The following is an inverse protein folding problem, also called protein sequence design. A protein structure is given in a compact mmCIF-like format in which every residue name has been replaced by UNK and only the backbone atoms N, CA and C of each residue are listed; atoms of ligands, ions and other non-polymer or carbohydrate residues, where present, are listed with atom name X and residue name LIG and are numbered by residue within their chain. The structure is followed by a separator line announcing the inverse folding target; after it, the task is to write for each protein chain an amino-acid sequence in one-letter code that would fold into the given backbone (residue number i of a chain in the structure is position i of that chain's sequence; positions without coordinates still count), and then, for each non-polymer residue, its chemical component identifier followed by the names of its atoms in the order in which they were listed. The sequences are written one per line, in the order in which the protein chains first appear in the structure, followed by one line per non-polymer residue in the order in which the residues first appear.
data_IF_558181230286
#
_entry.id   IF_558181230286
#
_cell.length_a   1.000
_cell.length_b   1.000
_cell.length_c   1.000
_cell.angle_alpha   90.00
_cell.angle_beta   90.00
_cell.angle_gamma   90.00
#
_symmetry.space_group_name_H-M   'P 1'
#
loop_
_entity.id
_entity.type
_entity.pdbx_description
1 polymer ?
#
# COMPACT_ATOMS: atom_id res chain seq x y z
N UNK A 1 30.61 24.33 -9.30
CA UNK A 1 31.15 23.41 -8.63
C UNK A 1 29.82 22.45 -7.82
N UNK A 2 29.00 21.76 -8.08
CA UNK A 2 27.62 20.98 -7.39
C UNK A 2 28.51 20.23 -6.66
N UNK A 3 28.23 20.37 -5.12
CA UNK A 3 28.37 20.08 -4.04
C UNK A 3 27.90 18.32 -4.06
N UNK A 4 29.57 17.45 -4.36
CA UNK A 4 29.44 16.07 -4.50
C UNK A 4 28.71 15.56 -3.12
N UNK A 5 28.92 16.38 -1.97
CA UNK A 5 27.80 15.79 -0.69
C UNK A 5 26.63 15.62 -0.73
N UNK A 6 25.79 16.24 -1.62
CA UNK A 6 24.30 16.36 -1.01
C UNK A 6 23.81 15.10 -2.65
N UNK A 7 24.39 14.86 -3.35
CA UNK A 7 24.19 14.23 -4.52
C UNK A 7 24.45 12.55 -3.64
N UNK A 8 25.13 12.06 -2.64
CA UNK A 8 25.88 11.27 -1.35
C UNK A 8 24.82 11.07 -0.89
N UNK A 9 24.26 12.27 -0.04
CA UNK A 9 22.94 12.09 0.85
C UNK A 9 21.41 11.56 0.26
N UNK A 10 21.34 12.08 -1.17
CA UNK A 10 20.71 11.84 -1.93
C UNK A 10 20.40 10.04 -2.54
N UNK A 11 21.84 9.71 -3.00
CA UNK A 11 21.97 7.96 -2.86
C UNK A 11 21.82 7.19 -1.55
N UNK A 12 21.95 8.03 -0.63
CA UNK A 12 21.94 7.63 0.92
C UNK A 12 20.14 7.13 1.17
N UNK A 13 19.17 8.44 0.98
CA UNK A 13 18.12 8.11 1.33
C UNK A 13 17.43 7.20 0.16
N UNK A 14 17.70 7.11 -1.04
CA UNK A 14 17.03 5.90 -1.93
C UNK A 14 17.58 4.46 -1.46
N UNK A 15 18.34 4.33 -0.01
CA UNK A 15 18.72 2.95 0.09
C UNK A 15 18.10 2.72 1.40
N UNK A 16 17.30 3.84 1.91
CA UNK A 16 16.58 3.83 3.03
C UNK A 16 14.97 3.41 2.72
N UNK A 17 15.01 1.71 2.60
CA UNK A 17 13.71 0.90 2.48
C UNK A 17 12.93 1.45 0.99
N UNK A 18 13.54 0.60 0.39
CA UNK A 18 13.30 0.41 -1.24
C UNK A 18 13.26 -1.48 -1.06
N UNK A 19 12.68 -1.77 -0.05
CA UNK A 19 12.97 -3.44 0.14
C UNK A 19 11.92 -4.31 0.40
N UNK A 20 10.55 -3.23 0.23
CA UNK A 20 9.56 -3.78 0.64
C UNK A 20 8.13 -3.70 -0.56
N UNK A 21 8.49 -2.99 -1.82
CA UNK A 21 7.99 -3.33 -2.72
C UNK A 21 8.15 -4.34 -3.99
N UNK A 22 9.33 -5.04 -3.49
CA UNK A 22 10.33 -6.04 -4.47
C UNK A 22 9.47 -7.76 -3.97
N UNK A 23 8.40 -7.94 -3.79
CA UNK A 23 8.00 -9.33 -3.52
C UNK A 23 6.64 -9.69 -4.19
N UNK A 24 5.82 -8.34 -4.85
CA UNK A 24 4.62 -8.92 -4.62
C UNK A 24 4.26 -8.63 -6.35
N UNK A 25 3.95 -9.33 -7.38
CA UNK A 25 3.30 -9.54 -8.41
C UNK A 25 3.94 -10.38 -9.28
N UNK A 26 5.17 -10.82 -9.55
CA UNK A 26 5.29 -11.45 -10.74
C UNK A 26 5.77 -12.43 -10.32
N UNK A 27 6.24 -13.42 -9.22
CA UNK A 27 6.44 -14.74 -9.22
C UNK A 27 5.28 -15.94 -8.84
N UNK A 28 4.13 -15.31 -8.39
CA UNK A 28 3.33 -16.55 -7.84
C UNK A 28 2.64 -16.82 -9.60
N UNK A 29 3.09 -18.06 -9.71
CA UNK A 29 2.50 -18.88 -10.87
C UNK A 29 1.38 -18.75 -11.72
N UNK A 30 0.64 -18.37 -10.77
CA UNK A 30 -1.27 -18.72 -10.77
C UNK A 30 -1.87 -17.71 -10.83
N UNK A 31 -1.60 -16.51 -11.38
CA UNK A 31 -3.16 -15.26 -10.80
C UNK A 31 -3.20 -15.13 -12.29
N UNK A 32 -2.79 -16.07 -13.48
CA UNK A 32 -3.30 -15.59 -14.84
C UNK A 32 -4.36 -16.81 -14.91
N UNK A 33 -4.73 -16.56 -15.95
CA UNK A 33 -6.12 -17.86 -16.09
C UNK A 33 -5.48 -18.55 -17.38
N UNK A 34 -5.76 -19.81 -16.78
CA UNK A 34 -4.94 -20.96 -18.21
C UNK A 34 -5.43 -21.28 -19.25
N UNK A 35 -6.73 -20.19 -19.35
CA UNK A 35 -7.28 -20.31 -20.71
C UNK A 35 -6.32 -18.84 -22.00
N UNK A 36 -5.70 -17.88 -20.76
CA UNK A 36 -4.70 -17.12 -21.97
C UNK A 36 -4.14 -17.69 -22.47
N UNK A 37 -3.89 -17.34 -24.01
CA UNK A 37 -3.15 -17.51 -24.86
C UNK A 37 -1.79 -16.57 -24.73
N UNK A 38 -0.56 -16.94 -25.69
CA UNK A 38 0.75 -15.94 -25.26
C UNK A 38 0.19 -14.85 -25.69
N UNK A 39 0.20 -14.10 -26.55
CA UNK A 39 -0.59 -12.88 -26.48
C UNK A 39 -1.44 -12.38 -25.46
N UNK A 40 -2.12 -12.97 -24.85
CA UNK A 40 -3.19 -12.66 -23.44
C UNK A 40 -1.88 -12.37 -23.01
N UNK A 41 -1.02 -12.74 -22.45
CA UNK A 41 0.27 -12.98 -21.53
C UNK A 41 0.80 -11.53 -21.65
N UNK A 42 0.93 -11.42 -23.07
CA UNK A 42 2.20 -10.55 -23.41
C UNK A 42 1.31 -8.66 -23.13
N UNK A 43 -0.08 -8.63 -23.23
CA UNK A 43 -1.02 -8.24 -23.47
C UNK A 43 -0.90 -7.37 -21.93
N UNK A 44 -1.33 -8.58 -20.84
CA UNK A 44 -1.39 -8.59 -19.37
C UNK A 44 0.01 -8.00 -18.60
N UNK A 45 0.91 -8.52 -19.71
CA UNK A 45 2.28 -7.73 -19.48
C UNK A 45 2.68 -6.08 -19.61
N UNK A 46 1.53 -5.55 -20.00
CA UNK A 46 2.10 -4.15 -20.63
C UNK A 46 1.15 -3.46 -19.86
N UNK A 47 0.19 -4.72 -18.95
CA UNK A 47 -0.80 -3.60 -18.15
C UNK A 47 -0.34 -3.64 -16.36
N UNK A 48 0.90 -4.27 -16.34
CA UNK A 48 1.36 -3.87 -14.90
C UNK A 48 2.03 -2.64 -15.02
N UNK A 49 2.17 -2.31 -13.87
CA UNK A 49 2.41 -0.60 -14.02
C UNK A 49 3.96 -0.75 -13.84
N UNK A 50 4.37 -0.03 -14.53
CA UNK A 50 6.02 0.42 -14.92
C UNK A 50 6.63 0.86 -13.64
N UNK A 51 7.86 0.05 -13.06
CA UNK A 51 8.19 0.67 -11.70
C UNK A 51 8.51 1.79 -11.86
N UNK A 52 8.73 2.66 -13.12
CA UNK A 52 8.98 4.16 -12.88
C UNK A 52 7.70 4.92 -12.77
N UNK A 53 6.26 4.73 -13.03
CA UNK A 53 5.33 5.21 -12.86
C UNK A 53 4.55 5.23 -11.76
N UNK A 54 5.00 4.04 -10.52
CA UNK A 54 4.92 3.95 -9.48
C UNK A 54 5.73 4.69 -8.44
N UNK A 55 6.59 4.34 -9.06
CA UNK A 55 7.74 5.20 -8.62
C UNK A 55 7.41 7.55 -8.64
N UNK A 56 7.32 7.43 -9.98
CA UNK A 56 7.14 8.91 -10.01
C UNK A 56 5.62 9.62 -9.52
N UNK A 57 4.50 8.66 -9.25
CA UNK A 57 3.59 8.82 -8.39
C UNK A 57 3.88 8.65 -6.89
N UNK A 58 4.98 7.88 -6.46
CA UNK A 58 5.01 8.14 -5.13
C UNK A 58 5.70 8.88 -4.94
N UNK A 59 6.76 9.54 -5.57
CA UNK A 59 7.66 10.49 -5.45
C UNK A 59 6.90 12.17 -5.15
N UNK A 60 5.73 11.91 -6.21
CA UNK A 60 4.72 13.59 -6.21
C UNK A 60 4.03 13.61 -4.42
N UNK A 61 3.77 12.42 -4.00
CA UNK A 61 2.87 12.77 -2.94
C UNK A 61 3.99 12.31 -1.45
N UNK A 62 5.12 12.08 -1.74
CA UNK A 62 6.24 12.05 -0.51
C UNK A 62 6.87 13.24 -0.59
N UNK A 63 7.18 14.34 -1.94
CA UNK A 63 7.75 15.06 -1.92
C UNK A 63 7.09 16.20 -1.74
N UNK A 64 5.45 16.34 -1.88
CA UNK A 64 4.18 17.04 -2.01
C UNK A 64 3.61 16.89 -0.16
N UNK A 65 4.37 17.19 0.87
CA UNK A 65 3.86 16.92 2.16
C UNK A 65 2.27 18.03 2.41
N UNK A 66 2.16 18.82 1.64
CA UNK A 66 0.84 19.57 1.88
C UNK A 66 -0.09 19.13 0.82
N UNK A 67 0.23 18.89 -0.06
CA UNK A 67 -0.79 17.94 -1.25
C UNK A 67 -1.15 16.76 -0.90
N UNK A 68 -0.46 15.99 0.04
CA UNK A 68 -0.58 14.89 0.97
C UNK A 68 -1.43 14.69 2.04
N UNK A 69 -1.68 15.93 2.77
CA UNK A 69 -2.14 16.34 3.67
C UNK A 69 -3.56 16.03 3.43
N UNK A 70 -4.44 16.98 1.69
CA UNK A 70 -5.60 17.18 1.51
C UNK A 70 -6.44 15.88 0.54
N UNK A 71 -5.36 14.50 0.61
CA UNK A 71 -5.51 13.67 -0.62
C UNK A 71 -6.78 12.88 0.23
N UNK A 72 -8.00 12.58 -0.44
CA UNK A 72 -9.29 11.95 0.24
C UNK A 72 -8.68 10.55 -0.39
N UNK A 73 -9.78 9.48 0.47
CA UNK A 73 -9.32 8.11 0.17
C UNK A 73 -9.50 7.73 -1.59
N UNK A 74 -10.47 8.69 -2.31
CA UNK A 74 -10.95 8.05 -3.54
C UNK A 74 -10.12 8.78 -4.43
N UNK A 75 -8.99 9.37 -4.10
CA UNK A 75 -7.73 9.77 -4.92
C UNK A 75 -6.73 8.82 -5.17
N UNK A 76 -6.73 8.02 -4.22
CA UNK A 76 -6.05 7.04 -3.17
C UNK A 76 -6.52 5.69 -4.78
N UNK A 77 -7.76 5.40 -4.64
CA UNK A 77 -8.15 4.27 -5.55
C UNK A 77 -7.99 4.47 -6.79
N UNK A 78 -8.53 5.85 -7.44
CA UNK A 78 -8.53 6.01 -8.68
C UNK A 78 -7.26 5.86 -10.03
N UNK A 79 -6.27 6.43 -9.35
CA UNK A 79 -4.98 6.32 -9.74
C UNK A 79 -4.37 4.51 -9.65
N UNK A 80 -4.89 4.13 -8.53
CA UNK A 80 -4.79 2.23 -8.94
C UNK A 80 -5.98 2.05 -9.98
N UNK A 81 -6.81 1.91 -9.84
CA UNK A 81 -8.47 1.57 -11.08
C UNK A 81 -7.71 2.06 -12.54
N UNK A 82 -7.14 2.36 -12.90
CA UNK A 82 -6.79 2.62 -13.94
C UNK A 82 -5.69 1.07 -14.69
N UNK A 83 -5.19 1.54 -13.47
CA UNK A 83 -4.34 -0.17 -13.85
C UNK A 83 -4.52 -1.46 -13.98
N UNK A 84 -5.97 -1.24 -12.78
CA UNK A 84 -6.98 -2.63 -12.61
C UNK A 84 -7.83 -3.07 -14.06
N UNK A 85 -8.14 -1.58 -14.27
CA UNK A 85 -9.03 -1.55 -15.52
C UNK A 85 -8.30 -1.80 -17.15
N UNK A 86 -6.75 -1.62 -16.80
CA UNK A 86 -5.99 -2.06 -17.66
C UNK A 86 -6.16 -4.02 -18.12
N UNK A 87 -5.95 -4.62 -16.76
CA UNK A 87 -5.69 -5.87 -16.33
C UNK A 87 -6.94 -6.77 -16.52
N UNK A 88 -7.93 -6.32 -16.35
CA UNK A 88 -9.53 -6.65 -16.38
C UNK A 88 -9.83 -6.70 -17.90
N UNK A 89 -9.48 -5.58 -18.71
CA UNK A 89 -9.47 -5.53 -20.16
C UNK A 89 -9.05 -6.58 -20.81
N UNK A 90 -8.00 -7.24 -20.41
CA UNK A 90 -7.22 -8.29 -20.83
C UNK A 90 -8.16 -9.50 -20.79
N UNK A 91 -8.64 -10.00 -19.83
CA UNK A 91 -9.70 -10.94 -19.70
C UNK A 91 -8.80 -12.15 -19.41
N UNK A 92 -7.06 -11.87 -18.92
CA UNK A 92 -6.40 -12.98 -18.41
C UNK A 92 -5.84 -13.22 -16.84
N UNK A 93 -6.46 -12.01 -16.26
CA UNK A 93 -6.16 -12.22 -14.72
C UNK A 93 -7.42 -13.02 -13.76
N UNK A 94 -6.85 -13.68 -12.98
CA UNK A 94 -8.13 -14.30 -12.36
C UNK A 94 -8.70 -13.18 -11.21
N UNK A 95 -9.96 -13.43 -10.91
CA UNK A 95 -10.52 -12.34 -10.57
C UNK A 95 -10.43 -11.39 -9.28
N UNK A 96 -9.95 -12.16 -8.22
CA UNK A 96 -8.86 -12.35 -6.82
C UNK A 96 -7.65 -11.82 -6.88
N UNK A 97 -7.34 -12.05 -8.38
CA UNK A 97 -5.65 -11.20 -8.30
C UNK A 97 -6.41 -9.55 -8.48
N UNK A 98 -7.50 -9.62 -9.32
CA UNK A 98 -7.39 -7.67 -9.33
C UNK A 98 -7.62 -6.95 -8.16
N UNK A 99 -8.35 -7.57 -7.51
CA UNK A 99 -9.07 -7.32 -5.96
C UNK A 99 -7.36 -7.44 -5.15
N UNK A 100 -6.63 -7.84 -5.15
CA UNK A 100 -5.17 -8.27 -4.41
C UNK A 100 -4.66 -7.10 -4.79
N UNK A 101 -4.35 -6.83 -6.18
CA UNK A 101 -3.13 -6.09 -6.44
C UNK A 101 -4.05 -4.50 -6.40
N UNK A 102 -5.22 -4.75 -6.36
CA UNK A 102 -6.03 -3.14 -6.00
C UNK A 102 -6.15 -2.83 -4.62
N UNK A 103 -5.70 -3.54 -3.59
CA UNK A 103 -5.82 -3.81 -1.89
C UNK A 103 -3.91 -2.99 -2.37
N UNK A 104 -3.42 -3.89 -2.69
CA UNK A 104 -1.56 -3.68 -2.83
C UNK A 104 -1.07 -2.00 -3.29
N UNK A 105 -1.59 -1.29 -3.96
CA UNK A 105 -1.47 -0.03 -4.39
C UNK A 105 -2.06 0.66 -3.84
N UNK A 106 -3.58 0.24 -3.72
CA UNK A 106 -3.97 1.37 -2.82
C UNK A 106 -3.43 1.76 -1.43
N UNK A 107 -3.07 0.82 -0.73
CA UNK A 107 -2.32 0.55 0.38
C UNK A 107 -1.21 0.97 1.03
N UNK A 108 -0.28 0.74 -0.88
CA UNK A 108 0.98 1.39 -0.48
C UNK A 108 1.18 2.46 -0.65
N UNK A 109 0.15 3.39 -1.52
CA UNK A 109 -0.04 5.13 -1.61
C UNK A 109 -0.70 6.04 -0.33
N UNK A 110 -1.53 4.69 0.72
CA UNK A 110 -1.57 5.38 2.07
C UNK A 110 -0.53 5.31 2.66
N UNK A 111 0.27 4.44 3.01
CA UNK A 111 1.69 4.17 3.78
C UNK A 111 2.56 5.21 3.36
N UNK A 112 2.72 5.48 2.38
CA UNK A 112 3.70 6.64 1.73
C UNK A 112 3.24 8.01 1.39
N UNK A 113 1.67 8.18 1.10
CA UNK A 113 1.25 8.98 1.25
C UNK A 113 1.04 9.75 2.82
N UNK A 114 -0.53 10.14 2.65
CA UNK A 114 -1.36 10.57 3.99
C UNK A 114 -0.57 9.96 5.28
N UNK A 115 -0.14 9.08 5.43
CA UNK A 115 -0.13 8.66 6.74
C UNK A 115 1.39 8.21 6.60
N UNK A 116 2.32 8.29 6.07
CA UNK A 116 3.39 8.87 6.36
C UNK A 116 4.39 8.90 7.87
N UNK A 117 3.58 10.82 7.60
CA UNK A 117 4.03 11.37 9.10
C UNK A 117 3.39 10.63 10.36
N UNK A 118 2.36 10.05 10.27
CA UNK A 118 1.43 9.39 11.36
C UNK A 118 2.30 8.32 11.32
N UNK A 119 2.97 7.50 10.60
CA UNK A 119 3.39 6.45 10.61
C UNK A 119 4.94 6.87 10.96
N UNK A 120 5.57 7.61 11.19
CA UNK A 120 6.68 8.10 11.42
C UNK A 120 6.72 8.61 13.05
N UNK A 121 5.78 9.25 13.29
CA UNK A 121 5.60 9.67 15.10
C UNK A 121 5.05 8.39 15.73
N UNK A 122 4.34 7.58 15.31
CA UNK A 122 4.80 6.15 15.77
C UNK A 122 5.34 5.54 16.33
N UNK A 123 6.39 4.56 15.33
CA UNK A 123 7.73 4.67 14.99
C UNK A 123 8.69 5.81 16.23
N UNK A 124 8.26 6.90 16.48
CA UNK A 124 9.10 7.85 17.32
C UNK A 124 8.79 7.43 18.53
N UNK A 125 7.59 7.26 19.22
CA UNK A 125 6.63 7.00 19.98
C UNK A 125 6.97 5.82 20.66
N UNK A 126 6.80 4.21 19.81
CA UNK A 126 7.49 3.07 20.51
C UNK A 126 9.14 3.29 20.55
N UNK A 127 9.57 3.91 20.04
CA UNK A 127 11.32 3.88 20.22
C UNK A 127 11.39 4.66 21.41
N UNK A 128 10.95 5.84 22.00
CA UNK A 128 11.64 7.40 22.82
C UNK A 128 10.68 6.95 24.15
N UNK A 129 9.38 6.37 23.99
CA UNK A 129 8.29 6.40 24.84
C UNK A 129 7.62 5.03 24.76
N UNK A 130 7.99 3.60 24.90
CA UNK A 130 7.73 2.45 24.95
C UNK A 130 6.75 2.03 25.79
N UNK A 131 6.88 2.95 26.84
CA UNK A 131 6.09 2.43 28.41
C UNK A 131 4.77 3.31 27.96
N UNK A 132 4.21 4.07 27.08
CA UNK A 132 3.10 5.10 26.79
C UNK A 132 2.69 4.35 25.89
N UNK A 133 2.91 3.25 24.90
CA UNK A 133 2.40 3.06 23.83
C UNK A 133 2.04 1.45 24.50
N UNK A 134 1.23 0.68 23.93
CA UNK A 134 0.48 -0.69 23.88
C UNK A 134 1.45 -1.52 22.89
N UNK A 135 1.84 -2.93 23.53
CA UNK A 135 2.87 -3.78 23.40
C UNK A 135 2.76 -4.08 21.88
N UNK A 136 1.11 -4.11 21.61
CA UNK A 136 0.64 -4.61 20.23
C UNK A 136 1.27 -3.28 19.09
N UNK A 137 1.28 -2.72 19.33
CA UNK A 137 1.86 -1.30 18.42
C UNK A 137 3.34 -1.50 17.36
N UNK A 138 4.15 -2.24 18.22
CA UNK A 138 5.26 -2.78 17.90
C UNK A 138 5.20 -4.03 16.61
N UNK A 139 4.49 -4.93 17.10
CA UNK A 139 3.80 -5.89 16.04
C UNK A 139 3.31 -4.98 14.55
N UNK A 140 2.39 -3.83 14.86
CA UNK A 140 1.80 -3.49 13.83
C UNK A 140 3.36 -2.74 13.19
N UNK A 141 3.83 -2.02 13.45
CA UNK A 141 4.39 -1.68 12.50
C UNK A 141 5.60 -2.68 11.89
N UNK A 142 6.09 -3.56 12.30
CA UNK A 142 6.44 -4.88 11.82
C UNK A 142 5.01 -5.24 10.74
N UNK A 143 4.36 -5.29 11.06
CA UNK A 143 2.98 -6.35 9.87
C UNK A 143 2.19 -4.97 9.47
N UNK A 144 2.84 -3.81 9.49
CA UNK A 144 1.60 -3.14 8.35
C UNK A 144 1.25 -3.21 6.75
N UNK A 145 2.24 -3.41 6.51
CA UNK A 145 1.87 -4.68 4.69
C UNK A 145 1.45 -5.89 4.83
N UNK A 146 0.47 -6.61 5.98
CA UNK A 146 0.41 -7.92 5.82
C UNK A 146 -1.23 -7.65 5.19
N UNK A 147 -1.16 -9.14 4.69
CA UNK A 147 -2.42 -9.51 3.85
C UNK A 147 -2.96 -10.67 4.47
N UNK A 148 -3.18 -11.27 5.39
CA UNK A 148 -3.87 -12.20 5.99
C UNK A 148 -5.13 -11.44 6.67
N UNK A 149 -6.11 -11.92 7.14
CA UNK A 149 -7.21 -11.33 7.89
C UNK A 149 -6.85 -11.27 8.85
N UNK A 150 -6.46 -12.58 10.00
CA UNK A 150 -6.11 -12.06 11.39
C UNK A 150 -5.52 -11.32 11.71
N UNK A 151 -3.93 -10.97 10.74
CA UNK A 151 -3.07 -9.96 10.82
C UNK A 151 -4.10 -8.56 10.60
N UNK A 152 -4.63 -8.52 9.74
CA UNK A 152 -5.49 -7.09 9.43
C UNK A 152 -6.27 -6.68 10.93
N UNK A 153 -7.02 -7.70 10.99
CA UNK A 153 -8.28 -7.24 12.16
C UNK A 153 -7.59 -7.35 13.01
N UNK A 154 -6.33 -7.68 13.65
CA UNK A 154 -5.64 -7.11 14.94
C UNK A 154 -5.10 -6.30 14.96
N UNK A 155 -4.33 -5.47 13.73
CA UNK A 155 -3.91 -4.69 13.33
C UNK A 155 -4.69 -3.20 13.59
N UNK A 156 -6.01 -3.06 13.14
CA UNK A 156 -6.47 -2.37 13.06
C UNK A 156 -6.92 -1.78 14.69
N UNK A 157 -7.51 -3.19 15.74
CA UNK A 157 -7.56 -2.67 16.84
C UNK A 157 -6.45 -2.10 17.78
N UNK A 158 -5.46 -2.81 17.65
CA UNK A 158 -4.05 -2.48 17.98
C UNK A 158 -3.71 -0.54 17.81
N UNK A 159 -3.80 -0.23 16.74
CA UNK A 159 -3.44 0.93 16.17
C UNK A 159 -4.39 2.43 16.29
N UNK A 160 -5.54 1.92 16.12
CA UNK A 160 -6.72 2.94 16.13
C UNK A 160 -6.63 4.01 17.31
N UNK A 161 -6.10 3.60 18.61
CA UNK A 161 -6.43 4.67 19.79
C UNK A 161 -5.13 5.37 19.53
N UNK A 162 -4.16 4.27 19.09
CA UNK A 162 -3.05 5.77 18.85
C UNK A 162 -2.59 6.43 17.72
N UNK A 163 -3.55 6.22 16.33
CA UNK A 163 -3.52 7.05 15.88
C UNK A 163 -4.68 8.55 16.01
N UNK A 164 -5.77 7.77 17.13
CA UNK A 164 -6.55 8.94 17.83
C UNK A 164 -5.40 10.04 18.51
N UNK A 165 -4.47 9.25 19.15
CA UNK A 165 -3.76 10.12 20.27
C UNK A 165 -2.93 10.80 19.79
N UNK A 166 -2.05 10.80 18.64
CA UNK A 166 -0.69 10.72 18.19
C UNK A 166 -1.05 11.57 16.66
N UNK A 167 -1.49 11.16 16.34
CA UNK A 167 -1.47 11.43 14.68
C UNK A 167 -2.49 12.48 14.78
N UNK A 168 -2.65 13.30 13.10
CA UNK A 168 -3.35 14.39 12.73
C UNK A 168 -4.80 13.51 12.76
N UNK A 169 -6.05 14.48 13.23
CA UNK A 169 -7.39 13.64 13.61
C UNK A 169 -8.03 13.10 11.95
N UNK A 170 -7.61 13.72 10.55
CA UNK A 170 -7.36 13.69 9.76
C UNK A 170 -7.17 12.31 9.08
N UNK A 171 -6.46 11.64 9.75
CA UNK A 171 -5.85 10.83 9.20
C UNK A 171 -6.86 9.52 9.66
N UNK A 172 -7.16 9.90 10.98
CA UNK A 172 -8.03 8.13 11.59
C UNK A 172 -9.49 8.31 10.52
N UNK A 173 -10.09 8.88 10.28
CA UNK A 173 -10.89 8.70 8.87
C UNK A 173 -10.23 7.89 7.55
N UNK A 174 -9.16 8.40 7.62
CA UNK A 174 -8.88 7.89 5.90
C UNK A 174 -8.15 6.42 6.09
N UNK A 175 -7.20 6.27 7.74
CA UNK A 175 -7.37 5.08 8.08
C UNK A 175 -8.21 3.85 7.92
N UNK A 176 -9.76 4.10 8.67
CA UNK A 176 -10.61 3.49 9.18
C UNK A 176 -10.97 3.03 7.09
N UNK A 177 -11.44 4.02 6.68
CA UNK A 177 -11.33 3.60 5.41
C UNK A 177 -10.34 2.79 4.45
N UNK A 178 -9.15 3.31 4.57
CA UNK A 178 -7.98 1.69 3.85
C UNK A 178 -8.33 0.68 4.53
N UNK A 179 -8.41 0.27 5.96
CA UNK A 179 -8.74 -0.83 6.60
C UNK A 179 -10.03 -1.75 6.19
N UNK A 180 -10.97 -0.50 5.97
CA UNK A 180 -12.56 -1.67 5.80
C UNK A 180 -11.98 -1.73 3.52
N UNK A 181 -11.31 -1.19 3.38
CA UNK A 181 -11.15 -1.51 1.58
C UNK A 181 -10.47 -2.51 1.85
N UNK A 182 -9.15 -2.87 2.71
CA UNK A 182 -8.24 -4.05 2.61
C UNK A 182 -8.97 -5.05 3.02
N UNK A 183 -10.27 -5.20 4.08
CA UNK A 183 -11.01 -5.29 4.57
C UNK A 183 -11.95 -6.98 3.59
N UNK A 184 -12.56 -5.98 2.71
CA UNK A 184 -12.99 -6.07 1.83
C UNK A 184 -12.17 -6.76 0.40
N UNK A 185 -10.99 -6.30 0.13
CA UNK A 185 -10.65 -6.59 -1.14
C UNK A 185 -9.45 -7.97 -1.21
N UNK A 186 -9.46 -8.04 -0.01
CA UNK A 186 -8.74 -9.26 0.62
C UNK A 186 -9.35 -10.25 1.15
N UNK A 187 -10.74 -9.93 1.10
CA UNK A 187 -12.08 -11.09 1.18
C UNK A 187 -12.04 -11.33 2.80
N UNK A 188 -12.07 -10.47 3.98
CA UNK A 188 -11.40 -11.22 5.31
C UNK A 188 -12.83 -10.46 6.11
N UNK A 189 -13.97 -9.83 5.47
CA UNK A 189 -14.89 -9.71 5.78
C UNK A 189 -16.47 -10.43 5.36
N UNK A 190 -16.15 -11.34 4.22
CA UNK A 190 -17.08 -12.01 3.78
C UNK A 190 -17.96 -10.98 2.45
N UNK A 191 -17.55 -9.96 2.32
CA UNK A 191 -18.49 -9.39 1.70
C UNK A 191 -18.53 -9.12 0.45
N UNK A 192 -16.92 -9.82 0.11
CA UNK A 192 -16.80 -9.83 -1.74
C UNK A 192 -16.58 -11.47 -1.93
N UNK A 193 -17.03 -11.79 -2.91
CA UNK A 193 -17.22 -13.05 -3.86
C UNK A 193 -17.13 -13.11 -4.55
N UNK A 194 -15.89 -14.19 -4.94
CA UNK A 194 -14.96 -13.94 -6.42
C UNK A 194 -15.26 -15.39 -7.11
N UNK A 195 -15.18 -15.53 -8.32
CA UNK A 195 -15.57 -16.72 -9.24
C UNK A 195 -14.31 -17.69 -8.98
N UNK A 196 -13.31 -17.28 -8.95
CA UNK A 196 -12.09 -18.22 -9.69
C UNK A 196 -10.96 -18.88 -8.52
N UNK A 197 -11.46 -18.44 -7.37
CA UNK A 197 -10.97 -19.07 -6.05
C UNK A 197 -10.48 -20.21 -5.89
#
# INVERSE_FOLDING_TARGET
MFNKTIFLLFLLIISFDFTDSRKYTLTRPDYMKDSCGIFGKLKARLCTPNIIENMWLNFKYLFATEAAKDLKFEDLKTVCQENIDCMNRTDCYKEFHLYDTLDDCVNSRFFTGPYASCKTELYRKNKKEPQNVPKCLATYLDSMNATDCETLKSNAACVLPEIKKYCDPRILKLFEQNHDYRMYNRRCDGRLKVKDE
#
